data_IF_120835907742
#
_entry.id   IF_120835907742
#
_cell.length_a   1.000
_cell.length_b   1.000
_cell.length_c   1.000
_cell.angle_alpha   90.00
_cell.angle_beta   90.00
_cell.angle_gamma   90.00
#
_symmetry.space_group_name_H-M   'P 1'
#
loop_
_entity.id
_entity.type
_entity.pdbx_description
1 polymer ?
#
# COMPACT_ATOMS: atom_id res chain seq x y z
N UNK A 1 3.12 -30.87 11.69
CA UNK A 1 1.29 -30.48 12.12
C UNK A 1 0.97 -29.02 12.71
N UNK A 2 1.63 -29.13 13.60
CA UNK A 2 1.32 -27.66 13.99
C UNK A 2 1.75 -26.25 13.42
N UNK A 3 2.77 -26.19 12.60
CA UNK A 3 3.37 -24.69 11.57
C UNK A 3 2.13 -25.08 10.48
N UNK A 4 1.71 -26.17 10.04
CA UNK A 4 0.78 -26.05 8.83
C UNK A 4 -0.53 -26.10 9.50
N UNK A 5 -1.22 -26.06 10.44
CA UNK A 5 -2.54 -25.60 10.93
C UNK A 5 -2.47 -24.20 11.18
N UNK A 6 -1.49 -23.55 11.57
CA UNK A 6 -1.25 -22.14 11.81
C UNK A 6 -1.22 -21.30 10.63
N UNK A 7 -0.42 -22.14 9.25
CA UNK A 7 -0.69 -21.45 8.24
C UNK A 7 -2.16 -21.29 7.41
N UNK A 8 -2.98 -23.09 7.85
CA UNK A 8 -4.20 -22.78 7.20
C UNK A 8 -5.09 -21.74 7.65
N UNK A 9 -4.83 -21.56 9.57
CA UNK A 9 -6.06 -21.04 9.83
C UNK A 9 -5.54 -19.19 9.81
N UNK A 10 -4.09 -19.09 8.86
CA UNK A 10 -4.18 -17.80 8.89
C UNK A 10 -5.03 -17.86 7.14
N UNK A 11 -4.72 -18.53 6.59
CA UNK A 11 -5.17 -18.61 5.15
C UNK A 11 -6.82 -18.40 5.09
N UNK A 12 -7.42 -19.48 6.04
CA UNK A 12 -8.73 -18.87 6.23
C UNK A 12 -9.71 -17.92 6.61
N UNK A 13 -8.76 -17.20 7.65
CA UNK A 13 -8.95 -16.33 8.17
C UNK A 13 -9.37 -14.77 6.86
N UNK A 14 -8.29 -14.88 5.96
CA UNK A 14 -7.60 -13.87 4.98
C UNK A 14 -9.26 -14.30 3.75
N UNK A 15 -9.65 -15.48 3.62
CA UNK A 15 -10.41 -15.74 2.47
C UNK A 15 -11.75 -15.35 3.25
N UNK A 16 -12.27 -15.76 4.45
CA UNK A 16 -13.33 -15.55 4.58
C UNK A 16 -13.35 -14.16 5.98
N UNK A 17 -14.27 -13.78 5.89
CA UNK A 17 -14.85 -12.52 7.07
C UNK A 17 -14.45 -13.07 8.75
N UNK A 18 -14.74 -14.03 8.70
CA UNK A 18 -15.38 -14.59 10.68
C UNK A 18 -15.58 -15.69 10.10
N UNK A 19 -14.88 -16.58 11.26
CA UNK A 19 -14.83 -18.42 11.04
C UNK A 19 -14.78 -18.69 12.83
N UNK A 20 -15.67 -19.68 13.28
CA UNK A 20 -15.81 -19.83 14.78
C UNK A 20 -14.94 -20.92 14.59
N UNK A 21 -14.29 -20.29 16.34
CA UNK A 21 -13.35 -22.01 16.98
C UNK A 21 -13.68 -23.23 16.94
N UNK A 22 -14.94 -23.21 16.74
CA UNK A 22 -15.87 -25.01 16.36
C UNK A 22 -15.58 -25.19 15.52
N UNK A 23 -15.89 -24.87 14.16
CA UNK A 23 -15.70 -24.88 12.68
C UNK A 23 -13.83 -25.37 12.65
N UNK A 24 -13.22 -24.09 13.06
CA UNK A 24 -11.81 -24.52 12.91
C UNK A 24 -11.47 -25.87 13.70
N UNK A 25 -11.99 -26.08 14.89
CA UNK A 25 -11.86 -26.97 15.33
C UNK A 25 -12.63 -28.67 15.17
N UNK A 26 -13.70 -29.01 14.23
CA UNK A 26 -14.07 -29.67 12.96
C UNK A 26 -13.50 -29.75 11.64
N UNK A 27 -12.84 -28.63 11.07
CA UNK A 27 -11.91 -28.87 10.33
C UNK A 27 -10.73 -29.71 9.99
N UNK A 28 -9.72 -29.10 11.69
CA UNK A 28 -8.66 -29.57 11.78
C UNK A 28 -8.65 -30.93 12.34
N UNK A 29 -9.93 -31.61 13.28
CA UNK A 29 -9.82 -32.57 13.95
C UNK A 29 -9.56 -32.20 15.45
N UNK A 30 -9.47 -31.35 15.78
CA UNK A 30 -8.79 -30.87 17.04
C UNK A 30 -9.24 -30.13 18.01
N UNK A 31 -9.40 -30.44 19.37
CA UNK A 31 -10.42 -29.83 20.02
C UNK A 31 -10.13 -27.83 20.31
N UNK A 32 -11.64 -27.45 20.55
CA UNK A 32 -11.84 -26.28 20.34
C UNK A 32 -10.34 -25.03 21.54
N UNK A 33 -9.84 -25.96 22.39
CA UNK A 33 -8.82 -25.29 23.32
C UNK A 33 -8.02 -25.48 22.36
N UNK A 34 -7.42 -26.20 21.40
CA UNK A 34 -6.49 -26.47 20.56
C UNK A 34 -6.42 -25.06 19.73
N UNK A 35 -7.46 -24.82 19.58
CA UNK A 35 -7.76 -23.90 18.31
C UNK A 35 -7.41 -22.24 19.39
N UNK A 36 -7.53 -22.32 20.36
CA UNK A 36 -7.19 -21.17 20.92
C UNK A 36 -6.06 -20.97 21.38
N UNK A 37 -5.60 -22.24 21.91
CA UNK A 37 -3.73 -22.07 21.63
C UNK A 37 -3.25 -21.81 21.00
N UNK A 38 -3.80 -21.96 19.46
CA UNK A 38 -2.84 -21.95 18.23
C UNK A 38 -3.28 -20.09 18.02
N UNK A 39 -4.81 -19.83 18.41
CA UNK A 39 -4.77 -18.46 17.85
C UNK A 39 -4.21 -17.70 18.68
N UNK A 40 -4.03 -17.89 20.14
CA UNK A 40 -2.73 -16.81 21.30
C UNK A 40 -1.64 -17.30 20.64
N UNK A 41 -1.33 -18.51 19.87
CA UNK A 41 0.10 -18.44 19.44
C UNK A 41 0.66 -17.70 18.33
N UNK A 42 -0.68 -17.52 17.51
CA UNK A 42 -0.65 -16.24 16.20
C UNK A 42 -0.62 -14.99 16.64
N UNK A 43 -1.46 -15.21 17.71
CA UNK A 43 -1.61 -13.84 18.26
C UNK A 43 -0.05 -13.63 19.05
N UNK A 44 0.19 -13.92 20.01
CA UNK A 44 1.60 -13.48 20.24
C UNK A 44 2.82 -13.69 19.36
N UNK A 45 2.53 -14.12 17.67
CA UNK A 45 3.46 -14.02 16.35
C UNK A 45 3.50 -12.12 16.07
N UNK A 46 2.51 -11.61 17.01
CA UNK A 46 1.82 -10.09 16.70
C UNK A 46 0.75 -10.10 15.07
N UNK A 47 0.34 -11.50 15.18
CA UNK A 47 -1.02 -11.37 14.11
C UNK A 47 -1.98 -10.94 14.93
N UNK A 48 -2.86 -9.52 14.07
CA UNK A 48 -4.08 -8.86 15.21
C UNK A 48 -5.34 -9.80 14.65
N UNK A 49 -5.28 -10.99 15.23
CA UNK A 49 -6.37 -11.57 15.47
C UNK A 49 -7.94 -11.57 16.33
N UNK A 50 -8.71 -11.30 16.33
CA UNK A 50 -9.99 -10.87 17.43
C UNK A 50 -10.54 -11.74 17.56
N UNK A 51 -11.46 -12.10 18.62
CA UNK A 51 -12.28 -13.18 19.08
C UNK A 51 -13.60 -12.37 19.12
N UNK A 52 -15.09 -12.27 18.61
CA UNK A 52 -15.98 -11.48 19.16
C UNK A 52 -17.28 -12.74 18.88
N UNK A 53 -17.95 -12.53 20.48
CA UNK A 53 -18.61 -13.46 21.32
C UNK A 53 -20.19 -13.08 20.58
N UNK A 54 -20.83 -14.04 20.21
CA UNK A 54 -22.54 -13.71 19.84
C UNK A 54 -22.94 -14.07 18.98
N UNK A 55 -24.53 -13.53 18.31
CA UNK A 55 -24.60 -14.12 16.66
C UNK A 55 -23.97 -13.40 15.57
N UNK A 56 -23.15 -14.08 14.96
CA UNK A 56 -22.72 -13.82 13.94
C UNK A 56 -20.99 -13.39 14.07
N UNK A 57 -20.65 -13.69 15.34
CA UNK A 57 -19.36 -13.56 16.09
C UNK A 57 -18.53 -14.66 15.49
N UNK A 58 -17.31 -14.93 15.93
CA UNK A 58 -16.10 -15.70 15.68
C UNK A 58 -14.63 -15.08 15.41
N UNK A 59 -13.52 -15.73 15.29
CA UNK A 59 -12.03 -15.34 14.95
C UNK A 59 -12.62 -14.77 13.59
N UNK A 60 -11.66 -13.95 13.67
CA UNK A 60 -11.47 -13.02 12.21
C UNK A 60 -9.86 -12.06 12.24
N UNK A 61 -9.47 -11.66 11.27
CA UNK A 61 -8.33 -10.77 11.31
C UNK A 61 -9.32 -9.44 11.77
N UNK A 62 -8.44 -8.58 12.45
CA UNK A 62 -8.51 -7.08 12.46
C UNK A 62 -9.18 -6.81 10.46
N UNK A 63 -10.13 -6.19 10.34
CA UNK A 63 -10.67 -5.95 8.89
C UNK A 63 -9.26 -5.05 7.98
N UNK A 64 -8.41 -4.53 9.02
CA UNK A 64 -7.49 -3.80 8.48
C UNK A 64 -5.81 -4.59 8.26
N UNK A 65 -6.05 -5.91 8.62
CA UNK A 65 -4.71 -6.71 8.85
C UNK A 65 -4.37 -6.84 7.65
N UNK A 66 -5.35 -6.91 6.02
CA UNK A 66 -4.86 -7.11 4.83
C UNK A 66 -4.07 -5.39 4.41
N UNK A 67 -4.25 -4.74 5.69
CA UNK A 67 -3.60 -3.43 5.16
C UNK A 67 -2.66 -2.91 6.63
N UNK A 68 -2.22 -4.01 7.64
CA UNK A 68 -0.55 -3.67 7.80
C UNK A 68 0.53 -3.74 6.76
N UNK A 69 0.53 -3.43 5.89
CA UNK A 69 0.87 -3.53 4.35
C UNK A 69 1.64 -2.39 3.89
N UNK A 70 2.32 -1.28 4.75
CA UNK A 70 4.05 -1.60 4.98
C UNK A 70 4.86 -1.00 6.04
N UNK A 71 5.65 -1.79 6.41
CA UNK A 71 6.74 -1.03 7.09
C UNK A 71 6.80 0.48 6.78
N UNK A 72 6.75 0.42 5.67
CA UNK A 72 7.16 1.78 4.71
C UNK A 72 5.37 2.89 4.93
N UNK A 73 5.91 3.87 5.52
CA UNK A 73 5.08 5.13 5.81
C UNK A 73 4.54 5.58 4.42
N UNK A 74 3.63 6.06 4.46
CA UNK A 74 2.88 6.50 3.48
C UNK A 74 3.85 7.51 2.42
N UNK A 75 4.59 8.03 2.98
CA UNK A 75 5.29 8.76 1.76
C UNK A 75 6.78 7.67 1.49
N UNK A 76 6.97 6.77 1.89
CA UNK A 76 7.98 6.17 1.82
C UNK A 76 7.25 4.78 0.44
N UNK A 77 5.91 4.46 0.58
CA UNK A 77 5.11 4.16 -0.46
C UNK A 77 4.84 5.02 -1.75
N UNK A 78 4.31 6.05 -1.61
CA UNK A 78 4.55 7.13 -2.61
C UNK A 78 6.06 7.04 -3.52
N UNK A 79 7.40 7.42 -2.54
CA UNK A 79 8.41 7.46 -3.62
C UNK A 79 8.79 6.11 -4.34
N UNK A 80 8.59 4.73 -3.69
CA UNK A 80 8.67 3.56 -4.02
C UNK A 80 7.88 3.70 -5.94
N UNK A 81 6.48 3.84 -5.59
CA UNK A 81 5.99 3.98 -6.56
C UNK A 81 6.17 5.36 -7.66
N UNK A 82 6.79 6.29 -7.65
CA UNK A 82 7.37 7.38 -8.17
C UNK A 82 8.73 6.78 -8.88
N UNK A 83 9.43 6.09 -8.10
CA UNK A 83 11.00 5.45 -8.94
C UNK A 83 10.69 4.17 -9.81
N UNK A 84 9.29 3.50 -9.63
CA UNK A 84 8.69 2.94 -10.27
C UNK A 84 8.29 3.33 -11.66
N UNK A 85 7.38 4.41 -11.67
CA UNK A 85 7.14 5.25 -12.99
C UNK A 85 8.05 5.67 -13.55
N UNK A 86 9.30 6.32 -12.80
CA UNK A 86 10.34 6.69 -13.72
C UNK A 86 10.85 5.50 -14.32
N UNK A 87 10.90 4.52 -14.09
CA UNK A 87 11.15 3.09 -14.48
C UNK A 87 10.57 2.89 -15.82
N UNK A 88 9.33 2.63 -15.68
CA UNK A 88 8.33 2.48 -16.92
C UNK A 88 8.61 3.40 -18.17
N UNK A 89 9.05 4.74 -18.23
CA UNK A 89 9.49 5.34 -19.23
C UNK A 89 10.70 5.15 -20.07
N UNK A 90 11.94 4.10 -19.23
CA UNK A 90 12.49 3.40 -19.71
C UNK A 90 12.76 2.28 -20.87
N UNK A 91 11.05 1.80 -20.89
CA UNK A 91 10.61 0.73 -21.12
C UNK A 91 10.94 -0.72 -20.77
N UNK A 92 11.37 -0.36 -19.74
CA UNK A 92 12.20 -2.18 -19.09
C UNK A 92 10.92 -3.03 -19.03
N UNK A 93 10.91 -3.85 -19.31
CA UNK A 93 10.22 -4.85 -19.67
C UNK A 93 8.86 -5.32 -18.32
N UNK A 94 8.46 -5.54 -17.83
CA UNK A 94 7.42 -6.17 -17.00
C UNK A 94 6.92 -4.72 -15.38
N UNK A 95 7.71 -3.44 -15.79
CA UNK A 95 7.45 -2.44 -14.99
C UNK A 95 5.82 -1.68 -14.76
N UNK A 96 4.96 -1.63 -16.02
CA UNK A 96 3.74 -2.02 -15.58
C UNK A 96 2.81 -2.62 -14.69
N UNK A 97 3.37 -3.99 -15.15
CA UNK A 97 2.55 -4.81 -14.08
C UNK A 97 2.70 -5.00 -13.16
N UNK A 98 4.04 -4.45 -12.37
CA UNK A 98 4.47 -4.33 -11.29
C UNK A 98 4.31 -3.13 -10.51
N UNK A 99 4.00 -2.47 -11.25
CA UNK A 99 3.39 -0.83 -10.51
C UNK A 99 2.28 -0.83 -10.45
N UNK A 100 1.33 -1.86 -11.27
CA UNK A 100 -0.07 -2.36 -11.02
C UNK A 100 -0.23 -3.25 -9.80
N UNK A 101 0.48 -3.88 -9.60
CA UNK A 101 0.26 -5.07 -8.68
C UNK A 101 0.92 -3.91 -7.34
N UNK A 102 1.60 -3.16 -7.16
CA UNK A 102 2.26 -2.51 -5.77
C UNK A 102 1.03 -1.49 -5.56
N UNK A 103 1.08 -0.75 -6.51
CA UNK A 103 -0.63 0.42 -6.25
C UNK A 103 -1.72 -0.53 -6.28
N UNK A 104 -2.65 -1.86 -6.42
CA UNK A 104 -2.87 -2.86 -5.41
C UNK A 104 -3.11 -3.03 -4.13
N UNK A 105 -1.49 -3.31 -3.76
CA UNK A 105 -1.21 -3.66 -2.54
C UNK A 105 -1.00 -2.42 -1.72
N UNK A 106 -0.78 -0.98 -1.72
CA UNK A 106 -0.56 0.04 -1.21
C UNK A 106 -2.17 0.26 -1.10
N UNK A 107 -3.01 -0.05 -1.92
CA UNK A 107 -4.37 0.50 -2.04
C UNK A 107 -4.43 1.57 -2.47
N UNK A 108 -3.40 2.23 -3.32
CA UNK A 108 -3.24 3.58 -3.68
C UNK A 108 -4.51 3.47 -4.73
N UNK A 109 -5.00 4.22 -5.27
CA UNK A 109 -6.11 4.25 -6.60
C UNK A 109 -4.38 4.38 -7.43
N UNK A 110 -4.84 4.17 -8.94
CA UNK A 110 -4.16 4.74 -10.19
C UNK A 110 -4.38 6.84 -9.85
N UNK A 111 -4.10 7.41 -8.83
CA UNK A 111 -4.41 8.44 -9.07
C UNK A 111 -3.25 9.18 -10.15
N UNK A 112 -3.69 8.85 -11.37
CA UNK A 112 -3.04 9.48 -12.58
C UNK A 112 -3.30 10.61 -12.89
N UNK A 113 -2.86 11.53 -11.83
CA UNK A 113 -2.87 13.11 -11.50
C UNK A 113 -1.40 13.47 -12.36
N UNK A 114 -1.07 12.63 -12.67
CA UNK A 114 0.66 13.68 -13.08
C UNK A 114 0.88 11.88 -14.15
N UNK A 115 0.93 12.41 -15.29
CA UNK A 115 1.49 11.95 -16.16
C UNK A 115 2.81 12.46 -16.68
N UNK A 116 4.06 12.09 -16.02
CA UNK A 116 5.26 12.53 -16.51
C UNK A 116 5.71 12.58 -17.58
N UNK A 117 5.81 12.80 -18.78
CA UNK A 117 6.51 12.91 -19.78
C UNK A 117 7.91 13.66 -19.37
N UNK A 118 8.99 12.18 -19.03
CA UNK A 118 10.02 12.73 -18.93
C UNK A 118 10.89 12.53 -20.40
N UNK A 119 10.62 12.81 -21.61
CA UNK A 119 11.44 12.68 -22.42
C UNK A 119 12.21 14.01 -22.48
N UNK A 120 13.54 13.53 -22.93
CA UNK A 120 14.99 14.16 -22.47
C UNK A 120 15.35 15.75 -23.00
N UNK A 121 14.10 16.58 -23.20
CA UNK A 121 13.86 18.10 -23.83
C UNK A 121 14.58 18.90 -22.58
N UNK A 122 15.96 18.64 -22.41
CA UNK A 122 16.34 19.87 -21.88
C UNK A 122 16.41 19.60 -20.07
N UNK A 123 17.28 18.42 -19.84
CA UNK A 123 17.65 18.41 -18.60
C UNK A 123 18.64 19.07 -17.92
N UNK A 124 18.40 20.23 -17.33
CA UNK A 124 19.45 20.89 -16.77
C UNK A 124 19.35 20.88 -15.05
N UNK A 125 19.58 20.84 -14.19
CA UNK A 125 19.88 21.03 -12.60
C UNK A 125 18.65 21.38 -12.30
N UNK A 126 18.57 22.94 -12.71
CA UNK A 126 17.33 23.82 -11.97
C UNK A 126 15.80 23.57 -12.53
N UNK A 127 15.53 22.77 -13.05
CA UNK A 127 14.48 22.19 -13.88
C UNK A 127 14.38 20.88 -12.74
N UNK A 128 14.77 19.96 -12.52
CA UNK A 128 14.54 19.02 -11.38
C UNK A 128 14.26 19.72 -9.94
N UNK A 129 15.28 20.55 -9.71
CA UNK A 129 14.48 21.78 -8.20
C UNK A 129 13.14 22.64 -8.86
N UNK A 130 12.68 22.82 -9.94
CA UNK A 130 11.70 23.09 -9.94
C UNK A 130 10.21 22.40 -9.80
N UNK A 131 10.68 21.26 -10.56
CA UNK A 131 9.94 20.06 -10.26
C UNK A 131 9.67 20.02 -9.05
N UNK A 132 10.26 19.59 -8.39
CA UNK A 132 10.09 18.82 -7.25
C UNK A 132 9.94 19.96 -6.13
N UNK A 133 10.11 21.36 -6.24
CA UNK A 133 9.28 22.31 -5.95
C UNK A 133 7.45 22.06 -6.06
N UNK A 134 7.35 22.22 -7.24
CA UNK A 134 5.67 22.20 -7.98
C UNK A 134 5.09 21.06 -6.94
N UNK A 135 5.65 19.82 -7.28
CA UNK A 135 5.18 18.10 -7.02
C UNK A 135 4.63 18.04 -5.47
N UNK A 136 6.09 18.56 -4.41
CA UNK A 136 5.59 19.02 -2.89
C UNK A 136 4.46 19.77 -2.67
N UNK A 137 4.24 20.64 -3.14
CA UNK A 137 3.52 22.07 -3.38
C UNK A 137 2.10 21.56 -3.74
N UNK A 138 1.82 20.54 -4.45
CA UNK A 138 0.80 20.00 -4.99
C UNK A 138 0.23 19.36 -4.18
N UNK A 139 0.87 18.52 -3.15
CA UNK A 139 0.85 17.11 -2.47
C UNK A 139 0.82 17.83 -1.26
N UNK A 140 1.03 19.11 -0.72
CA UNK A 140 0.59 19.84 0.62
C UNK A 140 -0.22 20.89 -0.02
N UNK A 141 -0.85 21.27 -0.45
CA UNK A 141 -2.11 22.09 -0.83
C UNK A 141 -1.89 23.37 -0.65
N UNK A 142 -0.74 23.36 -0.79
CA UNK A 142 -0.22 24.70 -0.78
C UNK A 142 0.20 25.62 -2.39
N UNK A 143 -0.17 26.79 -2.00
CA UNK A 143 0.01 28.17 -3.05
C UNK A 143 1.62 28.00 -3.37
N UNK A 144 1.79 28.07 -4.98
CA UNK A 144 3.10 28.70 -5.04
C UNK A 144 2.88 29.96 -5.84
N UNK A 145 4.08 30.62 -5.77
CA UNK A 145 4.93 31.85 -7.01
C UNK A 145 5.63 31.42 -7.60
N UNK A 146 5.90 31.73 -8.81
CA UNK A 146 7.05 32.13 -9.67
C UNK A 146 6.81 33.06 -10.79
N UNK A 147 7.57 33.55 -11.38
CA UNK A 147 8.29 34.02 -12.34
C UNK A 147 8.09 33.65 -13.24
N UNK A 148 7.15 34.39 -14.58
CA UNK A 148 7.39 33.79 -15.63
C UNK A 148 7.97 34.22 -16.78
N UNK A 149 8.78 33.74 -18.09
CA UNK A 149 9.25 35.03 -18.56
C UNK A 149 8.44 34.28 -20.36
N UNK A 150 7.91 35.48 -21.01
CA UNK A 150 7.40 35.12 -22.16
C UNK A 150 8.41 34.98 -23.09
N UNK A 151 8.41 34.31 -24.56
CA UNK A 151 9.55 33.96 -25.42
C UNK A 151 9.83 35.60 -25.38
N UNK A 152 9.10 36.96 -25.76
CA UNK A 152 9.87 38.24 -25.47
C UNK A 152 10.67 38.21 -24.19
N UNK A 153 10.51 38.24 -23.21
CA UNK A 153 11.97 38.03 -22.27
C UNK A 153 11.02 39.12 -21.16
N UNK A 154 9.69 39.51 -21.48
CA UNK A 154 8.76 40.30 -20.41
C UNK A 154 8.62 39.08 -18.93
N UNK A 155 9.26 39.72 -17.91
CA UNK A 155 8.87 38.85 -16.70
C UNK A 155 7.45 39.46 -15.95
N UNK A 156 7.03 38.13 -16.02
CA UNK A 156 5.32 38.55 -15.16
C UNK A 156 5.41 37.17 -14.05
N UNK A 157 4.78 38.02 -12.44
CA UNK A 157 4.64 37.19 -11.35
C UNK A 157 3.44 36.39 -11.65
N UNK A 158 2.91 35.04 -11.15
CA UNK A 158 1.70 34.50 -10.83
C UNK A 158 1.74 33.89 -9.24
N UNK A 159 0.31 34.04 -8.67
CA UNK A 159 0.25 33.84 -7.54
C UNK A 159 -0.58 32.48 -7.75
#
# INVERSE_FOLDING_TARGET
MQVNRLFEIIYILLSKKSITAKELAERFEVSVRTIYRDIDTLSSAGIPIYASQGKGGGISLLDDYVLDKSVLSEREQNEILYALQSLSITQAPETDKVLAKLSSLFNKSKTSWIEIDFSPWGSDENRTYQFTIIKDAILSHRIIEFNYFSSSGEKRRFH
#
